data_IF_650951438915
#
_entry.id   IF_650951438915
#
_cell.length_a   1.000
_cell.length_b   1.000
_cell.length_c   1.000
_cell.angle_alpha   90.00
_cell.angle_beta   90.00
_cell.angle_gamma   90.00
#
_symmetry.space_group_name_H-M   'P 1'
#
loop_
_entity.id
_entity.type
_entity.pdbx_description
1 polymer ?
#
# COMPACT_ATOMS: atom_id res chain seq x y z
N UNK A 1 -9.08 -5.79 -4.92
CA UNK A 1 -9.44 -3.91 -4.54
C UNK A 1 -9.17 -2.83 -5.36
N UNK A 2 -9.41 -1.90 -4.66
CA UNK A 2 -9.70 -0.58 -5.92
C UNK A 2 -9.77 0.76 -4.53
N UNK A 3 -8.86 2.09 -5.30
CA UNK A 3 -8.82 2.56 -4.00
C UNK A 3 -9.31 4.07 -4.70
N UNK A 4 -10.10 4.84 -4.14
CA UNK A 4 -9.91 5.98 -4.69
C UNK A 4 -8.94 7.00 -4.24
N UNK A 5 -8.31 7.97 -5.04
CA UNK A 5 -7.10 8.52 -4.22
C UNK A 5 -7.82 10.27 -4.24
N UNK A 6 -8.08 10.64 -3.44
CA UNK A 6 -7.96 12.51 -3.07
C UNK A 6 -7.02 13.23 -2.75
N UNK A 7 -6.13 13.84 -3.70
CA UNK A 7 -4.91 14.85 -2.83
C UNK A 7 -5.15 15.76 -4.36
N UNK A 8 -4.95 16.65 -3.35
CA UNK A 8 -5.19 18.34 -4.22
C UNK A 8 -5.44 18.60 -4.80
N UNK A 9 -7.13 17.92 -5.00
CA UNK A 9 -8.14 18.73 -5.75
C UNK A 9 -8.36 17.86 -6.75
N UNK A 10 -7.90 16.74 -6.80
CA UNK A 10 -7.45 15.84 -7.89
C UNK A 10 -8.06 14.40 -7.43
N UNK A 11 -8.73 13.62 -8.38
CA UNK A 11 -9.19 12.30 -7.64
C UNK A 11 -8.47 11.32 -9.07
N UNK A 12 -7.98 10.35 -8.11
CA UNK A 12 -7.89 9.32 -8.97
C UNK A 12 -8.48 7.88 -8.49
N UNK A 13 -8.69 7.19 -9.43
CA UNK A 13 -8.65 5.64 -9.31
C UNK A 13 -7.59 5.01 -9.47
N UNK A 14 -7.56 3.99 -8.41
CA UNK A 14 -6.65 2.78 -8.25
C UNK A 14 -7.42 1.12 -8.72
N UNK A 15 -6.56 0.38 -9.29
CA UNK A 15 -6.89 -1.05 -9.20
C UNK A 15 -5.95 -1.65 -8.37
N UNK A 16 -6.45 -2.51 -7.33
CA UNK A 16 -5.20 -3.07 -6.90
C UNK A 16 -5.31 -4.40 -6.41
N UNK A 17 -4.32 -5.50 -5.49
CA UNK A 17 -4.24 -6.77 -5.21
C UNK A 17 -3.28 -6.85 -4.09
N UNK A 18 -3.64 -7.24 -2.75
CA UNK A 18 -3.07 -7.74 -1.76
C UNK A 18 -2.95 -9.44 -1.65
N UNK A 19 -2.51 -9.55 -1.53
CA UNK A 19 -2.00 -11.56 -1.37
C UNK A 19 -0.97 -11.83 -0.08
N UNK A 20 -1.09 -12.10 0.93
CA UNK A 20 -0.20 -12.58 2.02
C UNK A 20 1.16 -11.83 2.05
N UNK A 21 1.14 -10.57 2.03
CA UNK A 21 2.20 -9.22 2.14
C UNK A 21 2.59 -9.21 0.40
N UNK A 22 1.91 -9.82 -0.43
CA UNK A 22 2.44 -9.00 -1.62
C UNK A 22 1.48 -8.37 -2.12
N UNK A 23 2.13 -7.29 -2.62
CA UNK A 23 1.06 -6.02 -3.27
C UNK A 23 0.92 -5.65 -4.76
N UNK A 24 -0.05 -5.71 -5.46
CA UNK A 24 -0.25 -5.04 -6.81
C UNK A 24 -0.85 -3.50 -6.90
N UNK A 25 -0.43 -2.97 -8.04
CA UNK A 25 -1.49 -1.65 -8.30
C UNK A 25 -0.98 -1.04 -9.55
N UNK A 26 -2.42 -0.87 -10.42
CA UNK A 26 -2.56 -0.50 -11.48
C UNK A 26 -3.51 0.75 -11.64
N UNK A 27 -2.72 1.82 -12.31
CA UNK A 27 -3.67 3.39 -12.30
C UNK A 27 -3.22 3.92 -13.91
N UNK A 28 -3.81 4.70 -14.68
CA UNK A 28 -3.84 5.42 -14.97
C UNK A 28 -3.05 6.75 -14.90
N UNK A 29 -1.88 7.17 -15.40
CA UNK A 29 -0.94 8.73 -15.21
C UNK A 29 -0.59 8.76 -16.44
N UNK A 30 -1.68 10.08 -16.41
CA UNK A 30 -1.74 11.20 -18.30
C UNK A 30 -1.15 10.08 -19.37
N UNK A 31 -2.51 9.20 -19.23
CA UNK A 31 -2.58 8.15 -20.13
C UNK A 31 -2.00 7.06 -20.47
N UNK A 32 -0.75 7.01 -19.79
CA UNK A 32 0.18 5.66 -19.59
C UNK A 32 -0.42 4.83 -18.69
N UNK A 33 -0.48 3.38 -18.58
CA UNK A 33 -0.77 2.25 -17.62
C UNK A 33 0.38 2.26 -16.99
N UNK A 34 0.52 2.73 -15.74
CA UNK A 34 1.26 2.36 -14.13
C UNK A 34 1.07 1.30 -13.74
N UNK A 35 2.13 0.41 -13.49
CA UNK A 35 2.28 -1.02 -12.78
C UNK A 35 3.06 -0.88 -11.68
N UNK A 36 2.70 -1.46 -10.68
CA UNK A 36 3.64 -1.71 -9.44
C UNK A 36 3.32 -2.72 -8.69
N UNK A 37 4.83 -3.52 -8.26
CA UNK A 37 4.89 -4.95 -7.86
C UNK A 37 5.32 -4.59 -6.10
N UNK A 38 4.93 -4.86 -5.32
CA UNK A 38 5.49 -5.51 -4.19
C UNK A 38 5.99 -7.02 -4.16
N UNK A 39 6.61 -7.56 -3.83
CA UNK A 39 7.10 -9.26 -4.18
C UNK A 39 7.88 -9.93 -3.00
N UNK A 40 7.65 -10.25 -1.96
CA UNK A 40 8.38 -10.24 -0.65
C UNK A 40 9.42 -8.69 -0.75
N UNK A 41 10.94 -8.93 -0.94
CA UNK A 41 12.03 -8.04 -1.07
C UNK A 41 11.74 -7.18 -1.56
N UNK A 42 10.75 -7.53 -3.11
CA UNK A 42 11.36 -6.53 -4.48
C UNK A 42 10.21 -5.72 -4.82
N UNK A 43 11.00 -4.91 -5.49
CA UNK A 43 9.98 -3.81 -5.99
C UNK A 43 10.25 -4.10 -7.56
N UNK A 44 8.90 -3.42 -8.10
CA UNK A 44 9.12 -3.71 -9.39
C UNK A 44 8.03 -2.56 -10.15
N UNK A 45 8.14 -2.14 -11.18
CA UNK A 45 7.73 -0.37 -12.17
C UNK A 45 7.40 -0.92 -13.23
N UNK A 46 6.23 -1.15 -13.89
CA UNK A 46 6.24 -1.04 -14.84
C UNK A 46 5.28 -0.15 -15.62
N UNK A 47 6.12 0.38 -16.75
CA UNK A 47 5.73 1.80 -17.38
C UNK A 47 5.59 1.47 -18.96
N UNK A 48 4.22 2.24 -20.08
CA UNK A 48 4.35 1.91 -21.23
C UNK A 48 4.90 0.33 -21.72
N UNK A 49 5.23 -0.69 -21.09
CA UNK A 49 6.23 -1.97 -20.81
C UNK A 49 6.95 -2.37 -20.81
N UNK A 50 7.71 -1.46 -20.44
CA UNK A 50 9.12 -1.15 -19.67
C UNK A 50 9.34 -1.43 -18.21
N UNK A 51 9.68 -2.66 -18.02
CA UNK A 51 9.97 -2.93 -16.63
C UNK A 51 11.34 -2.88 -16.21
N UNK A 52 11.47 -1.55 -14.66
CA UNK A 52 12.28 -1.73 -13.93
C UNK A 52 11.79 -2.18 -12.47
N UNK A 53 13.42 -3.05 -11.89
CA UNK A 53 13.50 -3.74 -10.34
C UNK A 53 13.91 -2.70 -9.78
N UNK A 54 13.72 -1.94 -8.74
CA UNK A 54 14.41 -1.09 -7.54
C UNK A 54 13.43 -0.57 -6.63
N UNK A 55 13.77 0.50 -5.67
CA UNK A 55 13.13 1.09 -4.74
C UNK A 55 11.83 2.52 -5.32
N UNK A 56 10.67 1.73 -5.01
CA UNK A 56 9.91 3.18 -5.06
C UNK A 56 9.93 3.95 -5.00
N UNK A 57 10.12 5.24 -5.96
CA UNK A 57 9.71 7.08 -5.62
C UNK A 57 8.73 7.28 -5.05
N UNK A 58 7.44 6.92 -5.56
CA UNK A 58 5.86 6.81 -5.45
C UNK A 58 5.14 5.93 -5.06
N UNK A 59 3.86 6.09 -4.68
CA UNK A 59 3.27 5.31 -4.30
C UNK A 59 2.35 4.43 -2.58
N UNK A 60 2.19 3.93 -2.30
CA UNK A 60 1.64 3.53 -1.19
C UNK A 60 2.41 2.32 -0.76
N UNK A 61 3.41 2.32 0.32
CA UNK A 61 4.01 0.82 0.48
C UNK A 61 3.26 -0.23 1.15
N UNK A 62 3.77 -1.06 0.96
CA UNK A 62 3.23 -2.14 1.22
C UNK A 62 2.58 -1.78 2.94
N UNK A 63 3.30 -1.88 3.47
CA UNK A 63 3.00 -1.50 5.16
C UNK A 63 1.50 -0.53 5.46
N UNK A 64 1.45 0.15 4.30
CA UNK A 64 -0.11 1.42 4.51
C UNK A 64 -1.10 0.29 4.55
N UNK A 65 -0.97 -0.71 3.83
CA UNK A 65 -1.97 -1.73 3.29
C UNK A 65 -2.31 -3.25 3.88
N UNK A 66 -1.37 -3.37 4.35
CA UNK A 66 -1.21 -4.63 5.06
C UNK A 66 -1.68 -4.65 6.45
N UNK A 67 -3.00 -5.57 6.17
CA UNK A 67 -3.99 -5.75 7.40
C UNK A 67 -3.74 -6.43 8.64
N UNK A 68 -2.30 -7.33 8.37
CA UNK A 68 -1.57 -7.84 9.32
C UNK A 68 -0.80 -6.42 10.40
N UNK A 69 -0.69 -6.01 9.61
CA UNK A 69 -0.34 -4.26 10.63
C UNK A 69 -1.22 -4.08 11.40
N UNK A 70 -2.45 -4.39 11.19
CA UNK A 70 -3.64 -3.69 12.75
C UNK A 70 -4.35 -5.19 12.97
N UNK A 71 -4.74 -6.35 12.43
CA UNK A 71 -5.27 -7.04 12.68
C UNK A 71 -4.78 -8.35 13.41
N UNK A 72 -3.71 -8.26 12.67
CA UNK A 72 -3.48 -9.98 12.62
C UNK A 72 -2.67 -10.04 14.41
N UNK A 73 -2.18 -9.24 15.04
CA UNK A 73 -1.38 -9.05 16.00
C UNK A 73 -1.37 -8.06 16.92
N UNK A 74 -2.72 -7.31 17.68
CA UNK A 74 -2.68 -6.33 18.52
C UNK A 74 -2.21 -6.66 20.01
N UNK A 75 -1.85 -7.83 20.33
CA UNK A 75 -0.60 -8.35 21.37
C UNK A 75 1.04 -7.83 20.99
N UNK A 76 0.80 -8.11 19.75
CA UNK A 76 2.20 -7.90 19.12
C UNK A 76 2.80 -6.02 19.08
N UNK A 77 1.35 -5.73 18.84
CA UNK A 77 1.94 -4.04 18.72
C UNK A 77 0.68 -3.61 20.22
N UNK A 78 1.03 -3.79 21.09
CA UNK A 78 0.40 -3.02 22.35
C UNK A 78 0.38 -1.41 22.48
N UNK A 79 1.39 -0.67 21.79
CA UNK A 79 1.20 0.48 21.62
C UNK A 79 0.15 1.04 21.07
N UNK A 80 -0.21 -0.04 19.72
CA UNK A 80 -1.26 0.81 18.57
C UNK A 80 -2.84 -0.07 18.73
N UNK A 81 -3.57 0.70 20.29
CA UNK A 81 -4.85 0.40 20.32
C UNK A 81 -5.68 1.80 19.23
N UNK A 82 -7.05 0.98 19.11
CA UNK A 82 -7.47 2.06 18.16
C UNK A 82 -7.97 3.05 18.83
N UNK A 83 -8.12 4.38 18.64
CA UNK A 83 -9.31 5.85 19.57
C UNK A 83 -9.96 5.76 19.32
N UNK A 84 -10.97 5.20 18.59
CA UNK A 84 -12.25 4.85 18.59
C UNK A 84 -12.89 3.62 17.77
N UNK A 85 -14.22 4.20 17.37
CA UNK A 85 -15.00 3.11 16.27
C UNK A 85 -15.93 4.23 15.55
N UNK A 86 -16.14 3.64 13.70
CA UNK A 86 -17.06 4.12 13.68
C UNK A 86 -17.70 3.61 12.55
N UNK A 87 -18.13 3.91 11.16
CA UNK A 87 -19.14 3.42 10.56
C UNK A 87 -19.15 4.49 9.23
N UNK A 88 -18.58 3.38 8.17
CA UNK A 88 -18.24 4.04 6.41
C UNK A 88 -18.98 2.83 5.59
N UNK A 89 -20.34 3.67 5.41
CA UNK A 89 -20.81 3.20 3.87
C UNK A 89 -21.57 2.22 4.85
N UNK A 90 -21.76 2.01 6.04
CA UNK A 90 -22.53 0.69 6.60
C UNK A 90 -21.43 -0.38 7.21
N UNK A 91 -20.09 -0.07 7.07
CA UNK A 91 -19.16 -1.29 7.19
C UNK A 91 -18.49 -0.57 8.67
N UNK A 92 -18.51 -1.27 10.10
CA UNK A 92 -17.75 -1.21 10.84
C UNK A 92 -16.60 -0.86 11.42
N UNK A 93 -15.95 -0.14 11.44
CA UNK A 93 -14.29 0.31 11.29
C UNK A 93 -13.79 0.63 12.79
N UNK A 94 -12.57 0.72 13.21
CA UNK A 94 -11.80 0.81 14.04
C UNK A 94 -10.88 1.85 13.54
N UNK A 95 -10.38 2.93 14.12
CA UNK A 95 -9.89 3.96 13.98
C UNK A 95 -8.78 4.15 14.68
N UNK A 96 -7.33 4.24 14.24
CA UNK A 96 -6.32 4.40 14.51
C UNK A 96 -5.83 5.60 14.25
N UNK A 97 -5.18 6.46 15.14
CA UNK A 97 -4.28 7.97 14.85
C UNK A 97 -2.73 7.43 15.16
N UNK A 98 -2.23 7.29 13.32
CA UNK A 98 -0.60 6.93 13.76
C UNK A 98 0.21 8.27 13.34
N UNK A 99 1.25 8.48 14.14
CA UNK A 99 2.05 9.87 14.20
C UNK A 99 3.26 8.92 13.37
N UNK A 100 3.28 9.86 12.11
CA UNK A 100 4.63 9.05 11.65
C UNK A 100 5.88 10.06 11.97
N UNK A 101 6.89 9.14 12.21
CA UNK A 101 8.19 9.61 13.25
C UNK A 101 8.84 11.01 11.75
N UNK A 102 8.70 11.18 10.89
CA UNK A 102 8.87 12.22 10.10
C UNK A 102 7.80 13.39 9.57
N UNK A 103 6.56 12.75 10.34
CA UNK A 103 5.28 13.98 9.30
C UNK A 103 4.80 14.50 10.62
N UNK A 104 4.93 15.58 11.29
CA UNK A 104 4.11 16.67 12.12
C UNK A 104 2.92 16.43 12.04
N UNK A 105 1.98 15.83 11.51
CA UNK A 105 1.01 15.65 11.31
C UNK A 105 -0.06 14.42 11.58
N UNK A 106 -0.54 13.46 12.11
CA UNK A 106 -0.70 12.23 12.53
C UNK A 106 -1.55 11.91 10.93
N UNK A 107 -1.45 10.32 10.67
CA UNK A 107 -2.53 10.21 9.71
C UNK A 107 -3.67 9.48 10.18
N UNK A 108 -5.38 9.26 9.66
CA UNK A 108 -5.80 8.64 10.43
C UNK A 108 -6.03 7.29 9.86
N UNK A 109 -6.17 6.11 9.82
CA UNK A 109 -6.38 4.76 9.63
C UNK A 109 -7.97 4.03 9.79
N UNK A 110 -8.80 3.81 9.14
CA UNK A 110 -10.23 3.24 9.01
C UNK A 110 -9.78 2.18 8.43
N UNK A 111 -9.95 1.21 10.00
CA UNK A 111 -9.66 -0.23 9.46
C UNK A 111 -11.07 -1.23 9.76
N UNK A 112 -11.54 -2.11 8.45
CA UNK A 112 -12.87 -2.77 8.68
C UNK A 112 -12.38 -3.40 10.01
N UNK A 113 -13.89 -3.48 10.87
CA UNK A 113 -13.41 -4.53 12.01
C UNK A 113 -13.64 -5.99 11.82
N UNK A 114 -14.26 -6.40 10.79
CA UNK A 114 -14.41 -7.89 10.46
C UNK A 114 -13.55 -8.50 9.56
N UNK A 115 -12.48 -7.86 9.11
CA UNK A 115 -11.55 -8.18 8.25
C UNK A 115 -9.91 -7.65 8.33
N UNK A 116 -9.93 -6.66 8.70
CA UNK A 116 -8.53 -6.26 9.32
C UNK A 116 -7.84 -5.19 7.80
N UNK A 117 -8.92 -5.11 6.95
CA UNK A 117 -8.30 -4.10 5.62
C UNK A 117 -8.49 -2.70 6.09
N UNK A 118 -7.80 -1.86 5.54
CA UNK A 118 -8.09 -0.76 5.31
C UNK A 118 -9.46 -0.41 4.34
N UNK A 119 -10.32 0.59 5.53
CA UNK A 119 -11.40 1.06 4.34
C UNK A 119 -10.80 2.15 3.53
N UNK A 120 -10.56 3.01 4.70
CA UNK A 120 -9.77 4.58 4.45
C UNK A 120 -8.86 5.04 4.87
N UNK A 121 -7.61 5.83 4.31
CA UNK A 121 -6.42 6.26 5.28
C UNK A 121 -6.54 7.65 4.84
N UNK A 122 -6.82 8.90 6.10
CA UNK A 122 -7.23 10.11 5.59
C UNK A 122 -5.74 10.90 6.41
N UNK A 123 -5.37 11.91 5.61
CA UNK A 123 -4.22 12.80 6.34
C UNK A 123 -4.96 14.09 6.00
N UNK A 124 -4.50 15.47 6.25
CA UNK A 124 -5.08 17.04 6.03
C UNK A 124 -4.66 17.09 4.24
N UNK A 125 -4.30 16.51 3.56
CA UNK A 125 -4.58 16.86 2.31
C UNK A 125 -4.30 15.32 1.24
N UNK A 126 -4.49 14.30 2.15
CA UNK A 126 -4.75 13.65 1.27
C UNK A 126 -6.17 12.31 1.90
N UNK A 127 -6.83 11.80 0.98
CA UNK A 127 -7.44 10.83 1.21
C UNK A 127 -7.50 9.57 0.52
N UNK A 128 -7.63 8.46 1.24
CA UNK A 128 -7.36 7.21 -0.06
C UNK A 128 -8.89 6.15 0.87
N UNK A 129 -9.60 6.21 0.06
CA UNK A 129 -10.95 5.32 0.01
C UNK A 129 -10.57 3.87 -0.88
N UNK A 130 -10.65 2.67 0.34
CA UNK A 130 -10.28 1.25 -0.64
C UNK A 130 -11.93 0.21 -0.04
N UNK A 131 -12.09 -0.42 -1.43
CA UNK A 131 -13.37 -1.23 -1.14
C UNK A 131 -12.90 -2.45 -2.24
N UNK A 132 -13.83 -3.07 -2.09
CA UNK A 132 -13.76 -4.37 -2.81
C UNK A 132 -12.59 -5.34 -2.84
N UNK A 133 -12.06 -5.50 -1.49
CA UNK A 133 -10.78 -6.22 -1.19
C UNK A 133 -10.85 -7.63 -1.75
N UNK A 134 -11.46 -8.25 -1.59
CA UNK A 134 -11.61 -9.79 -2.09
C UNK A 134 -11.05 -10.63 -2.33
N UNK A 135 -11.24 -12.27 -2.63
CA UNK A 135 -10.53 -12.78 -2.76
C UNK A 135 -9.59 -12.65 -4.47
N UNK A 136 -8.52 -12.63 -4.12
CA UNK A 136 -7.28 -12.57 -5.22
C UNK A 136 -6.07 -13.70 -5.37
N UNK A 137 -5.86 -13.52 -6.85
CA UNK A 137 -5.12 -15.01 -7.28
C UNK A 137 -3.70 -13.87 -6.44
N UNK A 138 -2.82 -15.33 -6.11
CA UNK A 138 -1.72 -15.08 -5.85
C UNK A 138 -1.17 -13.78 -6.95
N UNK A 139 0.25 -13.00 -6.11
CA UNK A 139 0.28 -12.15 -7.26
C UNK A 139 2.06 -12.36 -7.40
N UNK A 140 1.61 -12.20 -9.09
CA UNK A 140 2.95 -12.80 -9.50
C UNK A 140 4.00 -11.53 -10.39
N UNK A 141 5.64 -11.97 -10.31
CA UNK A 141 6.15 -10.77 -10.74
C UNK A 141 6.13 -10.43 -12.53
N UNK A 142 6.22 -9.27 -12.93
CA UNK A 142 5.90 -8.81 -14.12
C UNK A 142 6.71 -10.00 -15.19
N UNK A 143 6.05 -10.33 -16.43
CA UNK A 143 6.51 -10.56 -17.68
C UNK A 143 7.72 -9.89 -17.79
N UNK A 144 8.82 -10.82 -18.34
CA UNK A 144 10.16 -10.30 -18.74
C UNK A 144 11.30 -10.13 -17.68
N UNK A 145 12.56 -9.68 -18.56
CA UNK A 145 13.50 -9.63 -17.45
C UNK A 145 13.53 -7.62 -17.09
N UNK A 146 13.15 -7.38 -16.27
CA UNK A 146 13.08 -6.00 -15.81
C UNK A 146 15.05 -5.50 -15.61
N UNK A 147 14.69 -4.38 -15.54
CA UNK A 147 16.27 -4.19 -15.43
C UNK A 147 16.23 -3.53 -14.20
N UNK A 148 17.49 -3.90 -13.37
CA UNK A 148 17.84 -3.22 -12.43
C UNK A 148 18.19 -1.69 -12.19
N UNK A 149 17.67 -0.95 -11.58
CA UNK A 149 18.60 0.55 -11.62
C UNK A 149 19.74 0.67 -11.14
N UNK A 150 20.43 1.19 -11.33
CA UNK A 150 21.83 1.05 -10.75
C UNK A 150 21.70 1.97 -9.43
N UNK A 151 21.24 1.61 -8.38
CA UNK A 151 21.88 2.26 -7.38
C UNK A 151 21.08 1.64 -5.82
N UNK A 152 20.74 0.02 -6.08
CA UNK A 152 20.16 -0.36 -4.81
C UNK A 152 20.90 -1.67 -4.68
N UNK A 153 22.54 -1.41 -4.04
CA UNK A 153 23.51 -2.45 -3.22
C UNK A 153 23.70 -3.79 -4.36
N UNK A 154 24.92 -3.40 -4.67
CA UNK A 154 25.49 -5.18 -4.20
C UNK A 154 27.01 -4.00 -3.12
N UNK A 155 26.70 -4.08 -1.56
CA UNK A 155 27.97 -4.41 -0.37
C UNK A 155 27.41 -5.77 -0.32
N UNK A 156 28.27 -6.66 -1.25
CA UNK A 156 28.52 -7.82 -1.04
C UNK A 156 29.95 -8.05 -1.71
N UNK A 157 31.21 -7.96 -1.22
CA UNK A 157 32.01 -9.18 -1.30
C UNK A 157 33.27 -8.76 -0.52
N UNK A 158 33.24 -9.24 1.19
CA UNK A 158 34.63 -9.16 1.69
C UNK A 158 35.33 -10.77 1.74
N UNK A 159 35.93 -10.55 0.71
CA UNK A 159 36.56 -11.96 0.04
C UNK A 159 38.16 -11.90 0.74
N UNK A 160 38.24 -13.01 1.79
CA UNK A 160 39.50 -13.29 2.35
C UNK A 160 40.44 -12.51 3.74
#
# INVERSE_FOLDING_TARGET
>A
MTATVQSGGRTVEMSGRFYRGDMYWSFDQQGQQMEMYHIGNSTYTVVGGQCVRGTMQQGMGRDEVDPGRFSDQPEENPEVTPVGRDTIDGEEVLVYEISQAESQKPLTYYILADSGYPRRIEGESMRWDFHSWGVVDPIQKPEGDCQSMPGGGTMADGGS
#
